data_IF_602928655480
#
_entry.id   IF_602928655480
#
_cell.length_a   1.000
_cell.length_b   1.000
_cell.length_c   1.000
_cell.angle_alpha   90.00
_cell.angle_beta   90.00
_cell.angle_gamma   90.00
#
_symmetry.space_group_name_H-M   'P 1'
#
loop_
_entity.id
_entity.type
_entity.pdbx_description
1 polymer ?
#
# COMPACT_ATOMS: atom_id res chain seq x y z
N UNK A 1 19.19 -24.97 -58.35
CA UNK A 1 18.53 -24.15 -57.44
C UNK A 1 18.26 -24.55 -55.84
N UNK A 2 18.86 -24.24 -55.06
CA UNK A 2 19.35 -24.98 -53.81
C UNK A 2 18.00 -24.94 -52.94
N UNK A 3 17.89 -25.94 -52.34
CA UNK A 3 17.08 -26.74 -50.95
C UNK A 3 17.83 -25.35 -50.03
N UNK A 4 19.02 -24.65 -50.13
CA UNK A 4 19.56 -23.68 -49.22
C UNK A 4 18.59 -22.06 -49.60
N UNK A 5 17.76 -22.11 -50.60
CA UNK A 5 17.19 -21.04 -50.43
C UNK A 5 15.31 -21.03 -49.85
N UNK A 6 14.90 -22.07 -49.93
CA UNK A 6 14.31 -22.30 -48.80
C UNK A 6 14.18 -22.57 -47.23
N UNK A 7 15.37 -22.94 -47.22
CA UNK A 7 16.13 -22.99 -45.74
C UNK A 7 16.40 -21.78 -45.07
N UNK A 8 16.59 -20.45 -45.84
CA UNK A 8 16.76 -19.23 -45.75
C UNK A 8 15.13 -18.22 -45.26
N UNK A 9 14.18 -18.65 -46.18
CA UNK A 9 13.16 -18.19 -46.22
C UNK A 9 12.19 -18.71 -44.92
N UNK A 10 12.28 -20.13 -44.77
CA UNK A 10 11.63 -20.99 -43.20
C UNK A 10 12.85 -20.23 -41.84
N UNK A 11 13.58 -19.57 -41.87
CA UNK A 11 14.75 -19.22 -41.09
C UNK A 11 14.04 -17.89 -40.88
N UNK A 12 13.32 -16.70 -41.65
CA UNK A 12 13.47 -15.88 -41.62
C UNK A 12 12.46 -15.15 -40.83
N UNK A 13 11.13 -16.17 -41.38
CA UNK A 13 10.10 -16.48 -41.30
C UNK A 13 9.51 -16.34 -39.24
N UNK A 14 10.39 -17.74 -38.83
CA UNK A 14 10.51 -17.57 -37.57
C UNK A 14 11.40 -16.88 -36.83
N UNK A 15 11.65 -15.76 -37.20
CA UNK A 15 12.72 -14.58 -36.03
C UNK A 15 11.89 -13.53 -36.26
N UNK A 16 10.58 -13.84 -36.68
CA UNK A 16 9.81 -12.18 -36.60
C UNK A 16 8.80 -11.74 -35.06
N UNK A 17 8.98 -13.29 -34.16
CA UNK A 17 8.32 -13.15 -32.86
C UNK A 17 8.81 -12.87 -31.78
N UNK A 18 9.77 -12.47 -31.57
CA UNK A 18 10.50 -11.98 -30.66
C UNK A 18 10.89 -10.61 -30.22
N UNK A 19 9.39 -9.25 -30.32
CA UNK A 19 9.45 -8.58 -29.99
C UNK A 19 9.39 -8.52 -28.55
N UNK A 20 10.74 -8.88 -27.74
CA UNK A 20 11.27 -8.48 -26.30
C UNK A 20 10.71 -7.56 -25.95
N UNK A 21 9.13 -7.57 -25.67
CA UNK A 21 8.73 -6.90 -24.54
C UNK A 21 8.69 -7.49 -23.54
N UNK A 22 9.89 -7.00 -22.77
CA UNK A 22 10.79 -6.89 -21.44
C UNK A 22 9.64 -5.51 -20.55
N UNK A 23 8.23 -6.27 -20.78
CA UNK A 23 7.54 -5.56 -19.90
C UNK A 23 8.09 -5.93 -18.36
N UNK A 24 8.67 -4.52 -17.93
CA UNK A 24 9.36 -4.35 -16.78
C UNK A 24 8.24 -5.09 -15.64
N UNK A 25 8.10 -6.34 -15.10
CA UNK A 25 7.59 -6.77 -14.55
C UNK A 25 7.12 -5.84 -12.97
N UNK A 26 6.09 -4.51 -12.65
CA UNK A 26 5.98 -3.99 -12.05
C UNK A 26 6.44 -4.65 -10.83
N UNK A 27 6.21 -4.59 -9.38
CA UNK A 27 5.90 -5.95 -8.03
C UNK A 27 4.98 -4.66 -7.45
N UNK A 28 4.26 -5.37 -6.66
CA UNK A 28 3.57 -4.98 -5.54
C UNK A 28 4.43 -4.58 -4.52
N UNK A 29 5.77 -4.54 -4.10
CA UNK A 29 6.51 -4.15 -3.34
C UNK A 29 7.22 -2.58 -4.17
N UNK A 30 6.85 -2.67 -5.12
CA UNK A 30 7.24 -1.10 -5.88
C UNK A 30 5.67 0.11 -5.80
N UNK A 31 4.42 -0.34 -5.32
CA UNK A 31 3.76 1.02 -4.70
C UNK A 31 4.29 1.26 -3.48
N UNK A 32 4.94 0.71 -2.42
CA UNK A 32 4.88 0.94 -1.28
C UNK A 32 5.34 2.47 -1.32
N UNK A 33 6.78 3.43 -2.23
CA UNK A 33 7.34 4.10 -2.01
C UNK A 33 6.18 5.82 -2.79
N UNK A 34 4.72 4.54 -3.85
CA UNK A 34 3.55 5.70 -4.17
C UNK A 34 3.08 5.83 -3.11
N UNK A 35 1.91 4.61 -2.49
CA UNK A 35 1.15 4.73 -1.28
C UNK A 35 2.15 5.61 -0.03
N UNK A 36 3.12 5.63 0.61
CA UNK A 36 4.03 6.25 1.53
C UNK A 36 4.54 7.69 1.32
N UNK A 37 3.97 8.08 -0.24
CA UNK A 37 4.17 9.62 -0.55
C UNK A 37 2.87 10.07 -0.36
N UNK A 38 2.35 9.57 -1.23
CA UNK A 38 0.31 9.91 -0.74
C UNK A 38 0.07 10.07 0.44
N UNK A 39 0.23 9.07 1.40
CA UNK A 39 0.01 8.91 2.57
C UNK A 39 0.94 10.23 3.38
N UNK A 40 1.72 10.34 3.33
CA UNK A 40 2.53 11.35 3.97
C UNK A 40 1.81 13.35 3.84
N UNK A 41 1.64 13.13 1.95
CA UNK A 41 1.82 14.92 1.62
C UNK A 41 0.50 14.83 1.49
N UNK A 42 -0.59 13.93 1.57
CA UNK A 42 -2.10 14.28 1.72
C UNK A 42 -2.69 14.01 2.78
N UNK A 43 -1.87 12.93 3.77
CA UNK A 43 -2.65 12.48 5.19
C UNK A 43 -2.33 13.07 6.31
N UNK A 44 -0.49 13.32 6.44
CA UNK A 44 0.54 13.29 7.31
C UNK A 44 0.50 12.01 7.97
N UNK A 45 0.11 11.08 7.08
CA UNK A 45 0.30 9.69 7.32
C UNK A 45 2.21 9.12 7.56
N UNK A 46 2.37 8.59 8.79
CA UNK A 46 3.98 8.24 8.75
C UNK A 46 3.84 6.44 8.52
N UNK A 47 4.24 6.10 7.38
CA UNK A 47 4.30 4.52 6.46
C UNK A 47 5.28 4.29 7.34
N UNK A 48 5.53 2.48 7.19
CA UNK A 48 6.05 1.43 7.53
C UNK A 48 5.94 0.49 6.67
N UNK A 49 6.84 0.18 5.87
CA UNK A 49 6.78 -1.28 5.10
C UNK A 49 6.89 -2.46 6.01
N UNK A 50 6.08 -3.76 5.88
CA UNK A 50 5.97 -4.93 7.10
C UNK A 50 6.51 -5.88 6.22
N UNK A 51 7.81 -6.54 6.21
CA UNK A 51 8.06 -7.63 5.52
C UNK A 51 8.07 -8.72 5.44
N UNK A 52 7.08 -9.57 4.92
CA UNK A 52 6.56 -10.64 5.34
C UNK A 52 8.11 -12.45 5.65
N UNK A 53 8.91 -11.80 4.67
CA UNK A 53 10.05 -12.88 4.96
C UNK A 53 10.87 -12.78 5.97
N UNK A 54 10.58 -11.65 7.07
CA UNK A 54 11.16 -11.28 8.39
C UNK A 54 10.15 -11.74 9.54
N UNK A 55 9.41 -12.75 9.43
CA UNK A 55 8.49 -13.32 10.05
C UNK A 55 9.26 -14.90 10.28
N UNK A 56 9.39 -14.66 11.93
CA UNK A 56 9.83 -15.80 12.51
C UNK A 56 8.74 -17.50 12.12
N UNK A 57 7.88 -17.62 11.49
CA UNK A 57 7.01 -18.93 11.17
C UNK A 57 6.96 -19.25 10.18
N UNK A 58 7.44 -20.26 9.62
CA UNK A 58 7.34 -20.94 7.95
C UNK A 58 6.36 -21.43 7.64
N UNK A 59 5.18 -21.82 8.60
CA UNK A 59 3.61 -22.97 7.76
C UNK A 59 2.78 -22.06 8.59
N UNK A 60 2.41 -20.96 9.11
CA UNK A 60 1.15 -20.46 9.86
C UNK A 60 1.23 -18.79 9.47
N UNK A 61 2.77 -18.33 9.13
CA UNK A 61 2.29 -16.67 9.25
C UNK A 61 2.32 -16.26 7.57
N UNK A 62 1.77 -16.98 6.78
CA UNK A 62 1.71 -16.46 5.11
C UNK A 62 0.36 -15.39 5.35
N UNK A 63 -0.68 -15.17 6.48
CA UNK A 63 -2.00 -14.54 6.31
C UNK A 63 -2.46 -13.68 7.38
N UNK A 64 -1.03 -13.06 8.58
CA UNK A 64 -1.18 -12.62 9.44
C UNK A 64 -0.28 -10.94 9.83
N UNK A 65 -0.59 -10.60 8.70
CA UNK A 65 0.55 -9.22 8.79
C UNK A 65 -0.09 -8.47 7.34
N UNK A 66 -0.15 -6.91 6.97
CA UNK A 66 -0.42 -6.08 6.27
C UNK A 66 1.36 -6.21 5.68
N UNK A 67 0.75 -5.24 4.37
CA UNK A 67 1.92 -4.73 3.72
C UNK A 67 2.38 -3.73 4.08
N UNK A 68 1.88 -3.20 4.76
CA UNK A 68 2.35 -1.52 4.81
C UNK A 68 1.20 -0.65 5.88
N UNK A 69 1.98 -1.07 7.21
CA UNK A 69 1.08 0.30 7.85
C UNK A 69 1.53 1.65 8.69
N UNK A 70 0.20 2.52 8.95
CA UNK A 70 0.69 4.11 8.90
C UNK A 70 0.15 4.32 10.52
N UNK A 71 0.56 5.52 11.03
CA UNK A 71 0.44 6.35 11.99
C UNK A 71 0.18 7.51 11.88
N UNK A 72 -0.95 8.46 12.13
CA UNK A 72 -0.81 9.77 12.26
C UNK A 72 -0.82 10.25 13.67
N UNK A 73 0.30 10.72 14.22
CA UNK A 73 0.23 11.70 15.09
C UNK A 73 -0.39 12.86 15.31
N UNK A 74 -1.25 13.49 16.27
CA UNK A 74 -1.65 14.71 16.51
C UNK A 74 -0.97 15.85 16.79
N UNK A 75 0.35 15.27 17.12
CA UNK A 75 1.53 16.26 18.01
C UNK A 75 1.94 17.28 16.65
N UNK A 76 1.55 16.71 15.79
CA UNK A 76 1.25 17.69 14.39
C UNK A 76 0.52 19.25 14.14
N UNK A 77 -0.11 18.76 15.21
CA UNK A 77 -1.34 19.79 14.76
C UNK A 77 -2.31 20.31 15.89
N UNK A 78 -2.05 19.29 17.09
CA UNK A 78 -2.07 20.04 18.10
C UNK A 78 -1.02 20.41 19.48
N UNK A 79 -1.35 21.86 19.96
CA UNK A 79 -0.73 22.31 21.34
C UNK A 79 -0.49 21.28 22.32
N UNK A 80 0.92 21.89 22.93
CA UNK A 80 1.00 20.79 23.94
C UNK A 80 0.34 20.45 25.00
N UNK A 81 -0.19 21.82 25.48
CA UNK A 81 -1.35 20.90 26.53
C UNK A 81 -3.04 20.61 26.03
N UNK A 82 -2.77 20.68 25.03
CA UNK A 82 -3.97 19.57 24.89
C UNK A 82 -3.89 18.21 24.48
N UNK A 83 -2.38 18.32 24.11
CA UNK A 83 -1.94 16.73 24.02
C UNK A 83 -1.71 15.90 25.90
N UNK A 84 -1.77 16.62 26.53
CA UNK A 84 -1.29 16.67 27.87
C UNK A 84 -2.72 16.52 28.64
N UNK A 85 -3.80 17.10 28.19
CA UNK A 85 -5.31 16.64 29.00
C UNK A 85 -6.03 15.54 27.91
N UNK A 86 -5.57 15.55 26.35
CA UNK A 86 -6.02 13.95 26.22
C UNK A 86 -5.19 13.00 26.43
N UNK A 87 -4.06 13.16 26.84
CA UNK A 87 -3.32 12.00 28.14
C UNK A 87 -3.89 11.49 29.10
N UNK A 88 -4.64 12.42 29.50
CA UNK A 88 -4.59 12.21 31.20
C UNK A 88 -6.64 11.76 31.24
N UNK A 89 -7.05 12.39 30.01
CA UNK A 89 -8.54 11.66 29.79
C UNK A 89 -8.87 11.07 28.82
N UNK A 90 -7.43 9.52 28.56
CA UNK A 90 -7.39 8.88 28.00
C UNK A 90 -7.59 8.56 26.12
N UNK A 91 -7.94 10.49 25.49
CA UNK A 91 -8.06 10.36 24.11
C UNK A 91 -7.11 10.62 23.18
N UNK A 92 -5.99 9.90 23.07
CA UNK A 92 -4.62 10.39 22.57
C UNK A 92 -4.74 10.58 21.07
N UNK A 93 -5.54 10.98 20.34
CA UNK A 93 -5.66 10.84 19.20
C UNK A 93 -4.78 10.36 17.83
N UNK A 94 -3.72 9.40 18.66
CA UNK A 94 -3.08 8.51 17.37
C UNK A 94 -4.26 7.68 17.04
N UNK A 95 -4.41 7.82 15.94
CA UNK A 95 -4.47 6.36 14.33
C UNK A 95 -3.44 5.99 13.74
N UNK A 96 -4.16 5.02 13.75
CA UNK A 96 -2.93 3.22 13.39
C UNK A 96 -3.83 3.33 11.56
N UNK A 97 -3.11 2.67 10.66
CA UNK A 97 -3.55 2.43 9.60
C UNK A 97 -3.15 1.34 9.56
N UNK A 98 -3.79 0.51 8.38
CA UNK A 98 -3.10 -0.88 8.20
C UNK A 98 -3.84 -0.78 6.37
N UNK A 99 -2.54 -1.34 5.14
CA UNK A 99 -2.89 -1.35 4.12
C UNK A 99 -2.13 -2.32 3.59
N UNK A 100 -3.17 -3.39 2.30
CA UNK A 100 -3.08 -4.41 1.67
C UNK A 100 -3.08 -3.85 0.69
N UNK A 101 -1.83 -4.36 -0.38
CA UNK A 101 -1.59 -4.43 -1.69
C UNK A 101 -2.02 -4.67 -2.96
N UNK A 102 -2.51 -4.55 -3.67
CA UNK A 102 -2.74 -5.52 -5.15
C UNK A 102 -1.96 -4.39 -6.54
N UNK A 103 -1.60 -4.58 -7.22
CA UNK A 103 -1.30 -4.24 -8.64
C UNK A 103 -2.29 -3.90 -9.41
N UNK A 104 -3.36 -4.55 -9.54
CA UNK A 104 -4.93 -5.01 -10.39
C UNK A 104 -5.98 -5.75 -9.00
N UNK A 105 -7.05 -4.71 -9.24
CA UNK A 105 -8.55 -5.09 -8.53
C UNK A 105 -9.55 -5.36 -9.82
N UNK A 106 -9.76 -6.55 -10.41
CA UNK A 106 -11.36 -6.74 -10.95
C UNK A 106 -12.28 -7.80 -11.11
N UNK A 107 -12.99 -7.80 -11.19
CA UNK A 107 -14.37 -9.10 -10.74
C UNK A 107 -13.51 -10.26 -10.27
N UNK A 108 -13.22 -10.56 -10.94
CA UNK A 108 -12.03 -11.97 -11.04
C UNK A 108 -11.73 -12.07 -9.64
N UNK A 109 -10.89 -11.38 -9.34
CA UNK A 109 -10.19 -11.33 -8.14
C UNK A 109 -10.43 -10.16 -6.78
N UNK A 110 -11.42 -9.74 -6.92
CA UNK A 110 -12.23 -8.86 -5.81
C UNK A 110 -12.70 -9.05 -4.48
N UNK A 111 -13.02 -10.55 -3.94
CA UNK A 111 -13.37 -11.11 -2.91
C UNK A 111 -12.16 -11.66 -2.42
N UNK A 112 -11.27 -12.29 -3.35
CA UNK A 112 -10.23 -13.04 -2.55
C UNK A 112 -8.96 -11.80 -2.10
N UNK A 113 -9.07 -10.60 -2.48
CA UNK A 113 -8.24 -9.60 -2.36
C UNK A 113 -9.02 -8.53 -1.47
N UNK A 114 -9.77 -8.36 -1.39
CA UNK A 114 -11.21 -8.04 -0.31
C UNK A 114 -11.03 -8.75 1.05
N UNK A 115 -10.87 -10.23 1.18
CA UNK A 115 -10.88 -10.72 2.25
C UNK A 115 -9.47 -11.24 2.37
N UNK A 116 -8.59 -10.96 2.05
CA UNK A 116 -7.24 -10.62 2.45
C UNK A 116 -6.96 -9.68 3.08
N UNK A 117 -7.54 -8.32 2.68
CA UNK A 117 -7.18 -6.63 3.51
C UNK A 117 -8.27 -7.15 4.34
N UNK A 118 -9.31 -7.58 4.97
CA UNK A 118 -10.14 -8.04 5.64
C UNK A 118 -9.14 -8.52 6.69
N UNK A 119 -8.37 -9.75 6.13
CA UNK A 119 -7.56 -10.59 7.46
C UNK A 119 -6.67 -9.85 7.96
N UNK A 120 -6.10 -8.66 7.09
CA UNK A 120 -4.84 -8.75 7.32
C UNK A 120 -4.60 -7.20 8.36
N UNK A 121 -5.70 -6.43 7.82
CA UNK A 121 -6.11 -5.34 8.13
C UNK A 121 -7.02 -4.25 9.05
N UNK A 122 -8.21 -5.56 9.16
CA UNK A 122 -9.17 -5.33 10.47
C UNK A 122 -8.38 -4.67 12.08
N UNK A 123 -7.05 -5.24 12.32
CA UNK A 123 -7.04 -4.75 13.71
C UNK A 123 -6.79 -3.23 13.37
N UNK A 124 -6.79 -2.49 12.77
CA UNK A 124 -6.63 -1.17 13.01
C UNK A 124 -7.58 -0.05 12.53
N UNK A 125 -7.69 1.44 13.25
CA UNK A 125 -8.53 2.28 13.61
C UNK A 125 -9.33 2.28 11.85
N UNK A 126 -8.03 1.96 10.83
CA UNK A 126 -8.90 2.08 9.33
C UNK A 126 -7.87 1.36 8.57
N UNK A 127 -8.58 0.25 7.92
CA UNK A 127 -7.92 -0.40 6.70
C UNK A 127 -8.35 -0.54 5.70
N UNK A 128 -7.40 -0.56 4.74
CA UNK A 128 -7.25 -0.36 3.01
C UNK A 128 -6.74 -1.12 2.44
N UNK A 129 -7.50 -2.01 1.12
CA UNK A 129 -6.46 -2.18 0.30
C UNK A 129 -6.37 -1.16 -0.85
N UNK A 130 -5.12 -1.16 -1.73
CA UNK A 130 -5.05 -0.25 -2.06
C UNK A 130 -4.19 -0.85 -3.45
N UNK A 131 -5.11 -0.16 -4.65
CA UNK A 131 -4.30 -0.85 -5.79
C UNK A 131 -4.30 0.66 -6.93
N UNK A 132 -3.34 -0.06 -7.87
CA UNK A 132 -2.74 0.85 -8.99
C UNK A 132 -3.74 0.63 -10.27
N UNK A 133 -4.55 -0.47 -10.32
CA UNK A 133 -5.17 -0.39 -11.82
C UNK A 133 -6.82 -1.09 -11.35
N UNK A 134 -7.97 -0.78 -11.25
CA UNK A 134 -8.60 -1.30 -11.04
C UNK A 134 -9.95 -1.21 -12.04
N UNK A 135 -11.11 -2.04 -11.78
CA UNK A 135 -12.37 -2.13 -12.91
C UNK A 135 -13.07 -1.18 -12.12
N UNK A 136 -13.54 -0.23 -13.25
CA UNK A 136 -14.31 0.89 -12.98
C UNK A 136 -16.05 0.51 -13.44
N UNK A 137 -16.13 -0.55 -13.70
CA UNK A 137 -17.57 -0.45 -14.23
C UNK A 137 -18.68 -0.38 -13.08
N UNK A 138 -20.04 -0.47 -12.66
CA UNK A 138 -20.95 0.13 -11.93
C UNK A 138 -21.41 -1.27 -11.05
N UNK A 139 -20.89 -2.89 -11.49
CA UNK A 139 -20.96 -3.65 -11.26
C UNK A 139 -19.98 -3.66 -10.00
N UNK A 140 -18.60 -4.14 -10.00
CA UNK A 140 -17.67 -3.71 -9.47
C UNK A 140 -17.92 -2.83 -8.37
N UNK A 141 -18.31 -1.51 -8.40
CA UNK A 141 -17.94 -0.51 -7.29
C UNK A 141 -19.49 -0.92 -6.77
N UNK A 142 -20.57 -1.24 -7.14
CA UNK A 142 -21.82 -1.48 -6.45
C UNK A 142 -20.83 -2.98 -4.94
N UNK A 143 -20.51 -3.72 -5.88
CA UNK A 143 -19.89 -5.04 -5.03
C UNK A 143 -19.17 -4.69 -3.52
N UNK A 144 -18.14 -3.68 -4.89
CA UNK A 144 -16.99 -3.14 -3.39
C UNK A 144 -17.57 -2.60 -2.50
N UNK A 145 -18.96 -1.26 -2.89
CA UNK A 145 -19.22 -0.72 -1.21
C UNK A 145 -20.07 -1.49 -0.69
N UNK A 146 -21.17 -2.92 -1.07
CA UNK A 146 -21.28 -3.56 -0.20
C UNK A 146 -20.43 -4.17 0.64
N UNK A 147 -19.29 -4.40 0.05
CA UNK A 147 -18.42 -5.24 0.96
C UNK A 147 -17.86 -4.24 1.97
N UNK A 148 -17.51 -3.29 1.54
CA UNK A 148 -16.98 -2.01 2.31
C UNK A 148 -17.55 -1.52 3.39
N UNK A 149 -19.12 -1.44 3.55
CA UNK A 149 -19.93 -1.56 4.29
C UNK A 149 -20.42 -2.40 5.21
N UNK A 150 -20.38 -3.99 4.94
CA UNK A 150 -20.29 -4.98 5.91
C UNK A 150 -19.00 -5.02 6.54
N UNK A 151 -18.12 -4.58 6.58
CA UNK A 151 -16.74 -5.48 6.16
C UNK A 151 -15.66 -4.23 6.74
N UNK A 152 -15.68 -2.80 6.51
CA UNK A 152 -14.80 -1.71 6.86
C UNK A 152 -13.75 -1.55 5.99
N UNK A 153 -13.44 -2.09 5.16
CA UNK A 153 -12.34 -2.26 4.31
C UNK A 153 -12.67 -1.19 3.22
N UNK A 154 -11.72 -0.13 3.54
CA UNK A 154 -11.58 1.39 2.38
C UNK A 154 -11.05 0.96 1.00
N UNK A 155 -11.29 1.61 -0.32
CA UNK A 155 -10.11 1.61 -1.35
C UNK A 155 -9.58 2.88 -1.51
N UNK A 156 -7.92 2.79 -2.24
CA UNK A 156 -7.45 3.27 -2.52
C UNK A 156 -6.75 2.99 -3.32
N UNK A 157 -6.98 4.19 -4.84
CA UNK A 157 -6.19 3.64 -6.09
C UNK A 157 -5.27 5.03 -5.76
N UNK A 158 -4.04 4.13 -6.19
CA UNK A 158 -2.77 5.11 -6.33
C UNK A 158 -2.49 5.28 -7.80
N UNK A 159 -2.25 6.34 -8.54
CA UNK A 159 -1.97 6.51 -9.87
C UNK A 159 -0.45 6.58 -10.32
N UNK A 160 -0.09 5.85 -10.50
CA UNK A 160 1.73 5.58 -10.90
C UNK A 160 1.89 7.08 -11.54
N UNK A 161 1.55 7.13 -12.99
CA UNK A 161 1.55 7.72 -13.92
C UNK A 161 1.48 9.40 -13.32
N UNK A 162 0.57 9.57 -12.31
CA UNK A 162 0.04 10.67 -11.40
C UNK A 162 -0.06 10.70 -10.35
N UNK A 163 1.61 10.59 -9.47
CA UNK A 163 0.69 10.45 -8.18
C UNK A 163 0.49 11.00 -7.71
N UNK A 164 0.21 12.57 -7.56
CA UNK A 164 -0.57 13.62 -7.32
C UNK A 164 -2.21 13.45 -6.98
N UNK A 165 -2.74 12.37 -7.91
CA UNK A 165 -4.06 12.02 -8.54
C UNK A 165 -4.52 10.61 -8.11
N UNK A 166 -3.64 10.33 -6.87
CA UNK A 166 -3.68 8.93 -6.26
C UNK A 166 -5.32 9.57 -5.82
N UNK A 167 -5.80 8.58 -4.52
CA UNK A 167 -7.02 9.34 -4.23
C UNK A 167 -7.72 7.84 -3.00
N UNK A 168 -8.80 7.99 -2.27
CA UNK A 168 -9.60 7.20 -1.87
C UNK A 168 -10.51 7.35 -2.39
N UNK A 169 -11.01 5.75 -3.26
CA UNK A 169 -11.97 5.71 -3.89
C UNK A 169 -13.24 5.48 -3.21
N UNK A 170 -13.01 4.42 -2.02
CA UNK A 170 -14.31 4.27 -0.79
C UNK A 170 -13.45 4.38 0.17
N UNK A 171 -14.12 5.19 1.57
CA UNK A 171 -13.41 5.59 2.65
C UNK A 171 -13.57 4.51 3.61
N UNK A 172 -13.03 4.13 4.28
CA UNK A 172 -12.89 2.75 5.61
C UNK A 172 -13.76 3.36 6.60
N UNK A 173 -14.42 2.05 7.15
CA UNK A 173 -14.90 2.39 8.38
C UNK A 173 -13.91 2.58 9.53
N UNK A 174 -13.84 3.81 10.48
CA UNK A 174 -13.09 4.01 10.85
C UNK A 174 -13.37 3.51 12.77
N UNK A 175 -12.67 2.79 13.07
CA UNK A 175 -13.23 2.33 14.23
C UNK A 175 -12.56 2.97 15.50
N UNK A 176 -12.80 2.90 16.99
CA UNK A 176 -12.03 3.88 17.99
C UNK A 176 -11.15 3.21 18.86
N UNK A 177 -10.85 1.89 18.61
CA UNK A 177 -10.23 1.31 18.84
C UNK A 177 -9.95 0.05 18.04
N UNK A 178 -8.23 -0.41 18.28
CA UNK A 178 -7.62 -0.96 17.49
C UNK A 178 -7.66 -2.38 18.21
N UNK A 179 -8.04 -3.89 17.31
CA UNK A 179 -7.64 -5.29 18.34
C UNK A 179 -6.22 -5.22 18.62
N UNK A 180 -6.07 -5.01 20.07
CA UNK A 180 -4.71 -5.05 20.84
C UNK A 180 -4.63 -6.74 20.64
N UNK A 181 -5.36 -7.98 20.44
CA UNK A 181 -5.34 -9.38 20.59
C UNK A 181 -4.42 -9.57 19.31
N UNK A 182 -4.80 -8.89 18.00
CA UNK A 182 -4.25 -9.39 16.99
C UNK A 182 -3.08 -8.58 16.48
N UNK A 183 -2.76 -7.30 16.69
CA UNK A 183 -1.68 -6.21 17.23
C UNK A 183 -0.86 -7.34 17.95
N UNK A 184 -0.94 -7.66 19.03
CA UNK A 184 -0.03 -8.56 19.88
C UNK A 184 0.05 -9.74 19.15
N UNK A 185 -0.27 -10.61 18.31
CA UNK A 185 0.02 -11.77 17.25
C UNK A 185 0.91 -11.24 16.26
N UNK A 186 0.63 -10.74 15.83
CA UNK A 186 1.23 -9.84 14.76
C UNK A 186 2.85 -9.84 15.16
N UNK A 187 2.92 -8.40 16.42
CA UNK A 187 4.52 -8.18 17.17
C UNK A 187 4.97 -9.25 17.79
N UNK A 188 4.30 -10.18 18.14
CA UNK A 188 5.05 -11.93 18.20
C UNK A 188 5.72 -12.24 17.21
N UNK A 189 5.17 -12.57 16.09
CA UNK A 189 5.50 -12.84 14.99
C UNK A 189 6.33 -12.37 13.81
N UNK A 190 6.31 -10.77 14.07
CA UNK A 190 7.09 -10.06 13.20
C UNK A 190 7.92 -8.81 13.66
N UNK A 191 9.27 -8.84 13.66
CA UNK A 191 10.22 -7.65 14.28
C UNK A 191 9.77 -6.18 13.46
N UNK A 192 9.50 -6.30 12.17
CA UNK A 192 9.51 -5.13 11.57
C UNK A 192 8.24 -4.41 12.43
N UNK A 193 7.00 -4.66 12.41
CA UNK A 193 5.82 -5.06 13.01
C UNK A 193 5.83 -4.18 14.96
N UNK A 194 7.05 -4.86 15.45
CA UNK A 194 7.14 -4.71 16.63
C UNK A 194 7.75 -3.76 16.67
N UNK A 195 9.09 -3.27 16.18
CA UNK A 195 9.43 -1.75 16.12
C UNK A 195 8.79 -0.97 15.74
N UNK A 196 8.26 -0.59 14.48
CA UNK A 196 7.01 -0.14 14.06
C UNK A 196 6.05 0.56 15.66
N UNK A 197 5.65 -0.27 16.64
CA UNK A 197 4.77 0.21 17.85
C UNK A 197 5.77 0.34 18.91
N UNK A 198 6.94 0.24 19.17
CA UNK A 198 7.96 0.60 19.72
C UNK A 198 7.82 2.38 19.08
N UNK A 199 8.35 2.05 18.44
CA UNK A 199 8.73 4.01 17.96
C UNK A 199 7.84 4.57 17.54
N UNK A 200 6.22 3.94 17.33
CA UNK A 200 5.01 5.08 17.72
C UNK A 200 4.99 5.45 18.96
N UNK A 201 5.23 4.73 20.06
CA UNK A 201 4.94 4.98 21.51
C UNK A 201 6.22 6.31 21.67
N UNK A 202 7.44 5.91 20.96
CA UNK A 202 7.99 6.51 21.74
C UNK A 202 8.71 7.95 20.67
N UNK A 203 8.01 8.48 19.80
CA UNK A 203 7.90 9.23 19.14
C UNK A 203 6.58 10.15 20.35
N UNK A 204 5.38 9.44 20.16
CA UNK A 204 4.21 9.87 20.73
C UNK A 204 4.61 10.72 22.29
N UNK A 205 5.80 10.28 23.21
CA UNK A 205 5.96 9.93 24.15
C UNK A 205 7.29 11.44 24.72
N UNK A 206 7.98 10.89 23.75
CA UNK A 206 9.15 11.92 23.43
C UNK A 206 8.52 13.32 22.46
N UNK A 207 7.44 13.14 22.03
CA UNK A 207 6.80 14.74 21.42
C UNK A 207 7.64 15.32 19.96
N UNK A 208 8.31 13.77 19.66
CA UNK A 208 9.56 14.33 18.74
C UNK A 208 9.57 13.26 17.50
N UNK A 209 8.94 13.16 16.28
CA UNK A 209 9.33 12.54 15.07
C UNK A 209 10.11 12.11 14.62
N UNK A 210 10.90 10.88 14.38
CA UNK A 210 11.78 10.52 13.78
C UNK A 210 11.68 9.85 12.85
N UNK A 211 11.61 10.90 12.03
CA UNK A 211 11.16 10.68 10.22
C UNK A 211 12.14 9.57 9.34
N UNK A 212 13.48 9.37 9.98
CA UNK A 212 14.47 8.61 9.60
C UNK A 212 14.18 7.09 10.01
N UNK A 213 13.24 6.59 10.68
CA UNK A 213 12.71 5.24 11.54
C UNK A 213 11.69 4.85 10.62
N UNK A 214 10.66 6.04 9.59
CA UNK A 214 10.09 5.45 8.77
C UNK A 214 10.01 5.06 7.51
N UNK A 215 8.94 4.87 6.46
CA UNK A 215 9.37 4.97 4.87
C UNK A 215 9.78 6.14 4.48
N UNK A 216 10.81 6.12 3.25
CA UNK A 216 11.22 7.10 2.88
C UNK A 216 10.16 7.70 2.19
N UNK A 217 9.96 9.14 2.71
CA UNK A 217 9.12 9.82 1.67
C UNK A 217 9.95 10.17 0.05
N UNK A 218 9.91 9.57 -0.66
CA UNK A 218 10.50 10.30 -2.35
C UNK A 218 9.75 11.71 -2.73
N UNK A 219 10.70 12.11 -3.45
CA UNK A 219 9.96 13.43 -4.06
C UNK A 219 9.32 13.10 -5.40
N UNK A 220 8.20 13.91 -6.10
CA UNK A 220 7.55 13.16 -6.79
C UNK A 220 8.74 13.10 -8.54
N UNK A 221 9.07 13.90 -8.74
CA UNK A 221 10.29 13.85 -9.64
C UNK A 221 11.01 11.94 -10.22
N UNK A 222 10.93 11.16 -8.71
CA UNK A 222 11.07 10.16 -8.29
C UNK A 222 11.01 9.08 -8.78
N UNK A 223 9.35 9.36 -8.47
CA UNK A 223 8.16 8.58 -9.20
C UNK A 223 7.44 9.04 -10.38
N UNK A 224 7.63 9.77 -10.91
CA UNK A 224 7.16 9.92 -12.20
C UNK A 224 8.24 8.99 -13.14
N UNK A 225 7.40 8.21 -14.07
CA UNK A 225 7.68 7.73 -14.91
C UNK A 225 8.29 8.12 -16.40
N UNK A 226 9.88 8.52 -16.31
CA UNK A 226 10.36 9.25 -16.86
C UNK A 226 9.91 8.33 -18.30
N UNK A 227 9.10 7.68 -18.69
CA UNK A 227 8.24 6.77 -20.11
C UNK A 227 7.71 7.71 -21.01
N UNK A 228 7.15 9.03 -20.34
CA UNK A 228 6.09 10.39 -21.06
C UNK A 228 7.13 11.32 -22.00
N UNK A 229 8.37 11.94 -21.33
CA UNK A 229 9.04 12.95 -21.99
C UNK A 229 9.65 12.43 -23.42
N UNK A 230 10.11 11.37 -24.15
CA UNK A 230 10.57 11.22 -25.00
C UNK A 230 9.77 11.13 -26.49
N UNK A 231 8.42 11.18 -26.32
CA UNK A 231 7.35 10.96 -27.48
C UNK A 231 7.33 11.96 -28.09
N UNK A 232 7.49 13.27 -27.83
CA UNK A 232 7.64 15.18 -28.72
C UNK A 232 8.83 15.41 -28.94
N UNK A 233 9.82 14.97 -29.47
CA UNK A 233 10.28 16.02 -30.57
C UNK A 233 10.89 14.89 -31.48
N UNK A 234 10.51 15.01 -32.46
CA UNK A 234 10.53 14.77 -33.86
C UNK A 234 10.39 16.15 -34.87
N UNK A 235 10.81 16.39 -35.51
CA UNK A 235 10.74 18.02 -36.31
C UNK A 235 10.15 17.14 -37.60
#
# INVERSE_FOLDING_TARGET
MSKDLEKRILSDEENSTLTDKKELKFSEKELHKYLSYYLYNYHFIYSKTIFHQNSNKKNFAQWIHPDLVGVYFPITDWENEVIDIAKDVGSLGIKLFSYELKIELNFGNLRESFFQAVSNSSWAHEGYLVVSNYDRDEEFSEEYKRLSNSFGIGLIHLDIDDPDSSRIIFQAKTKDFIDIDTVNKIAKINPDFKKFLKRVKTDFTSREIRKEEYDKIEMIENLENKKSLEKTNHP
#
